data_IF_354908408814
#
_entry.id   IF_354908408814
#
_cell.length_a   1.000
_cell.length_b   1.000
_cell.length_c   1.000
_cell.angle_alpha   90.00
_cell.angle_beta   90.00
_cell.angle_gamma   90.00
#
_symmetry.space_group_name_H-M   'P 1'
#
loop_
_entity.id
_entity.type
_entity.pdbx_description
1 polymer ?
#
# COMPACT_ATOMS: atom_id res chain seq x y z
N UNK A 1 9.23 -23.63 15.01
CA UNK A 1 7.84 -22.79 15.27
C UNK A 1 6.67 -23.55 14.40
N UNK A 2 5.72 -24.37 14.62
CA UNK A 2 4.99 -24.97 13.41
C UNK A 2 3.93 -24.24 13.48
N UNK A 3 4.06 -23.76 12.12
CA UNK A 3 2.89 -23.30 11.40
C UNK A 3 1.62 -23.89 11.26
N UNK A 4 0.83 -24.30 12.20
CA UNK A 4 -0.41 -24.74 11.92
C UNK A 4 -1.61 -23.54 11.92
N UNK A 5 -2.12 -23.69 10.83
CA UNK A 5 -3.77 -23.20 10.83
C UNK A 5 -4.58 -23.61 11.99
N UNK A 6 -5.19 -22.74 12.30
CA UNK A 6 -6.50 -23.09 12.54
C UNK A 6 -7.35 -23.48 11.98
N UNK A 7 -9.21 -23.98 12.62
CA UNK A 7 -10.42 -24.19 11.91
C UNK A 7 -10.80 -22.79 11.65
N UNK A 8 -10.57 -21.62 11.90
CA UNK A 8 -10.90 -20.31 11.36
C UNK A 8 -10.25 -20.27 10.18
N UNK A 9 -8.94 -20.37 10.02
CA UNK A 9 -7.67 -20.04 8.73
C UNK A 9 -7.97 -20.89 7.86
N UNK A 10 -8.86 -22.33 8.01
CA UNK A 10 -8.75 -23.00 7.02
C UNK A 10 -10.96 -22.51 6.19
N UNK A 11 -11.05 -22.11 7.23
CA UNK A 11 -12.77 -21.77 6.82
C UNK A 11 -12.16 -20.02 5.97
N UNK A 12 -11.52 -19.49 6.54
CA UNK A 12 -11.29 -18.04 5.54
C UNK A 12 -10.54 -18.49 3.91
N UNK A 13 -9.40 -19.55 4.65
CA UNK A 13 -8.92 -19.98 3.14
C UNK A 13 -9.94 -20.80 2.21
N UNK A 14 -10.88 -21.59 2.76
CA UNK A 14 -12.09 -22.44 1.71
C UNK A 14 -12.68 -20.92 0.98
N UNK A 15 -13.25 -19.99 1.79
CA UNK A 15 -13.89 -18.64 1.28
C UNK A 15 -13.27 -17.24 0.54
N UNK A 16 -12.29 -17.28 0.72
CA UNK A 16 -10.91 -16.57 -0.70
C UNK A 16 -10.87 -17.64 -1.64
N UNK A 17 -10.61 -19.40 -1.43
CA UNK A 17 -10.23 -19.83 -2.56
C UNK A 17 -11.58 -20.18 -3.23
N UNK A 18 -13.16 -19.87 -3.01
CA UNK A 18 -14.56 -19.93 -3.32
C UNK A 18 -14.19 -18.72 -4.38
N UNK A 19 -14.01 -17.73 -4.23
CA UNK A 19 -14.10 -16.01 -4.32
C UNK A 19 -12.86 -16.12 -5.64
N UNK A 20 -11.70 -16.79 -5.69
CA UNK A 20 -10.56 -16.52 -6.47
C UNK A 20 -10.81 -17.77 -7.43
N UNK A 21 -11.81 -18.88 -7.17
CA UNK A 21 -12.52 -19.78 -8.47
C UNK A 21 -12.90 -19.15 -9.46
N UNK A 22 -14.07 -18.63 -8.67
CA UNK A 22 -15.28 -17.87 -9.41
C UNK A 22 -15.33 -16.87 -9.93
N UNK A 23 -14.37 -15.28 -9.16
CA UNK A 23 -14.59 -14.04 -9.82
C UNK A 23 -13.17 -13.89 -10.56
N UNK A 24 -12.16 -14.53 -10.13
CA UNK A 24 -10.87 -14.30 -10.76
C UNK A 24 -10.28 -15.09 -11.63
N UNK A 25 -9.81 -16.26 -11.67
CA UNK A 25 -9.68 -17.39 -12.66
C UNK A 25 -10.73 -17.56 -13.70
N UNK A 26 -11.48 -17.02 -13.97
CA UNK A 26 -12.35 -16.71 -15.37
C UNK A 26 -11.67 -15.65 -16.43
N UNK A 27 -11.00 -14.98 -15.36
CA UNK A 27 -10.65 -13.42 -16.33
C UNK A 27 -9.23 -13.10 -16.05
N UNK A 28 -8.31 -14.05 -15.06
CA UNK A 28 -6.91 -14.19 -14.89
C UNK A 28 -5.88 -14.34 -16.42
N UNK A 29 -6.32 -15.00 -17.27
CA UNK A 29 -5.58 -14.79 -18.35
C UNK A 29 -5.67 -13.93 -19.08
N UNK A 30 -6.72 -13.16 -19.29
CA UNK A 30 -7.12 -12.02 -20.01
C UNK A 30 -6.57 -10.95 -19.50
N UNK A 31 -6.83 -10.82 -18.17
CA UNK A 31 -6.16 -9.72 -17.13
C UNK A 31 -4.81 -9.11 -17.73
N UNK A 32 -3.65 -10.55 -17.33
CA UNK A 32 -2.29 -10.99 -17.90
C UNK A 32 -1.94 -10.33 -19.19
N UNK A 33 -2.50 -10.80 -19.74
CA UNK A 33 -2.70 -10.62 -21.77
C UNK A 33 -2.52 -9.11 -21.43
N UNK A 34 -3.70 -8.92 -21.47
CA UNK A 34 -4.03 -7.36 -22.15
C UNK A 34 -3.52 -6.02 -20.58
N UNK A 35 -2.64 -6.41 -19.75
CA UNK A 35 -2.42 -5.30 -18.90
C UNK A 35 -3.37 -4.94 -18.44
N UNK A 36 -4.23 -5.66 -17.56
CA UNK A 36 -5.69 -4.69 -17.25
C UNK A 36 -5.85 -5.49 -15.54
N UNK A 37 -6.05 -3.92 -15.16
CA UNK A 37 -6.36 -3.70 -13.45
C UNK A 37 -7.87 -4.89 -13.41
N UNK A 38 -8.11 -5.52 -12.34
CA UNK A 38 -9.29 -6.20 -12.48
C UNK A 38 -10.46 -5.62 -10.99
N UNK A 39 -10.39 -4.44 -11.16
CA UNK A 39 -11.48 -3.27 -10.85
C UNK A 39 -12.95 -4.39 -10.05
N UNK A 40 -13.76 -4.99 -11.08
CA UNK A 40 -14.66 -5.72 -10.29
C UNK A 40 -14.60 -6.83 -9.57
N UNK A 41 -13.30 -7.38 -9.31
CA UNK A 41 -12.78 -8.63 -8.44
C UNK A 41 -12.31 -7.79 -7.25
N UNK A 42 -10.95 -6.83 -7.61
CA UNK A 42 -10.92 -6.07 -6.16
C UNK A 42 -12.06 -5.65 -5.77
N UNK A 43 -13.19 -5.02 -6.03
CA UNK A 43 -14.12 -4.28 -5.43
C UNK A 43 -14.95 -5.23 -4.63
N UNK A 44 -15.28 -6.45 -5.20
CA UNK A 44 -16.26 -7.55 -4.77
C UNK A 44 -15.54 -8.08 -3.26
N UNK A 45 -14.20 -8.28 -3.31
CA UNK A 45 -13.33 -8.60 -2.27
C UNK A 45 -13.53 -7.68 -1.27
N UNK A 46 -13.52 -6.12 -1.81
CA UNK A 46 -13.18 -5.36 -0.80
C UNK A 46 -14.58 -5.53 -0.02
N UNK A 47 -16.03 -5.47 -0.65
CA UNK A 47 -17.03 -5.85 0.08
C UNK A 47 -17.17 -7.19 0.85
N UNK A 48 -16.47 -8.32 0.94
CA UNK A 48 -16.27 -8.96 1.62
C UNK A 48 -15.72 -9.17 3.13
N UNK A 49 -14.70 -7.72 2.90
CA UNK A 49 -14.05 -7.75 4.09
C UNK A 49 -12.43 -7.79 4.51
N UNK A 50 -12.20 -7.98 2.79
CA UNK A 50 -10.98 -9.13 2.69
C UNK A 50 -9.93 -7.84 2.43
N UNK A 51 -10.18 -6.82 2.17
CA UNK A 51 -9.01 -5.46 1.88
C UNK A 51 -8.51 -5.55 3.39
N UNK A 52 -9.60 -5.63 4.47
CA UNK A 52 -8.95 -5.14 6.31
C UNK A 52 -8.77 -5.99 6.70
N UNK A 53 -8.00 -7.50 6.54
CA UNK A 53 -8.39 -8.60 7.35
C UNK A 53 -7.19 -8.39 8.62
N UNK A 54 -6.08 -7.54 8.94
CA UNK A 54 -5.28 -7.61 9.46
C UNK A 54 -5.87 -6.38 10.71
N UNK A 55 -6.66 -5.39 10.25
CA UNK A 55 -6.88 -4.71 10.67
C UNK A 55 -8.13 -4.24 11.81
N UNK A 56 -8.31 -3.62 13.25
CA UNK A 56 -9.05 -3.83 13.74
C UNK A 56 -10.78 -3.12 13.20
N UNK A 57 -11.62 -4.06 14.12
CA UNK A 57 -12.94 -3.73 13.56
C UNK A 57 -13.41 -1.96 13.60
N UNK A 58 -12.39 -1.69 14.94
CA UNK A 58 -13.39 0.07 15.10
C UNK A 58 -12.81 1.13 13.25
N UNK A 59 -11.12 0.23 12.90
CA UNK A 59 -11.46 0.56 11.69
C UNK A 59 -12.31 0.51 10.09
N UNK A 60 -12.95 -0.54 10.58
CA UNK A 60 -13.65 -1.06 10.04
C UNK A 60 -12.87 -2.46 8.76
N UNK A 61 -11.76 -2.85 9.73
CA UNK A 61 -11.25 -4.28 9.40
C UNK A 61 -11.83 -5.51 9.73
N UNK A 62 -11.09 -6.88 9.41
CA UNK A 62 -11.61 -7.86 10.32
C UNK A 62 -11.08 -8.37 11.75
N UNK A 63 -10.26 -7.32 12.06
CA UNK A 63 -9.64 -7.98 13.36
C UNK A 63 -9.15 -9.22 13.29
N UNK A 64 -8.63 -9.81 12.26
CA UNK A 64 -8.19 -11.32 11.75
C UNK A 64 -6.33 -11.17 12.08
N UNK A 65 -5.76 -12.00 12.13
CA UNK A 65 -3.68 -12.11 12.69
C UNK A 65 -3.43 -11.80 10.68
N UNK A 66 -2.23 -11.72 11.41
CA UNK A 66 -1.57 -11.71 10.38
C UNK A 66 -1.60 -13.04 9.18
N UNK A 67 -1.66 -14.54 10.09
CA UNK A 67 -1.55 -15.73 8.94
C UNK A 67 -2.98 -15.38 7.89
N UNK A 68 -4.13 -15.14 8.98
CA UNK A 68 -5.07 -14.94 8.03
C UNK A 68 -4.74 -14.54 6.37
N UNK A 69 -4.48 -12.89 6.87
CA UNK A 69 -4.14 -12.06 5.67
C UNK A 69 -2.75 -12.60 4.45
N UNK A 70 -1.96 -13.49 5.32
CA UNK A 70 -1.02 -14.17 4.46
C UNK A 70 -1.87 -15.48 3.70
N UNK A 71 -2.44 -16.03 4.20
CA UNK A 71 -3.82 -17.20 3.48
C UNK A 71 -4.51 -16.20 2.58
N UNK A 72 -4.85 -14.86 2.32
CA UNK A 72 -5.67 -14.78 1.45
C UNK A 72 -4.88 -14.11 0.54
N UNK A 73 -3.66 -13.82 0.82
CA UNK A 73 -2.46 -13.08 -0.51
C UNK A 73 -2.55 -14.35 -1.28
N UNK A 74 -2.03 -16.05 -0.74
CA UNK A 74 -1.68 -16.57 -1.03
C UNK A 74 -2.69 -17.69 -2.27
N UNK A 75 -3.99 -17.81 -1.51
CA UNK A 75 -4.88 -18.09 -2.70
C UNK A 75 -4.95 -17.41 -3.78
N UNK A 76 -4.67 -15.76 -3.39
CA UNK A 76 -5.15 -15.02 -4.88
C UNK A 76 -3.88 -15.12 -5.44
N UNK A 77 -2.81 -15.43 -5.04
CA UNK A 77 -1.68 -15.40 -5.72
C UNK A 77 -1.74 -16.69 -6.46
N UNK A 78 -2.36 -17.63 -5.98
CA UNK A 78 -1.82 -18.95 -6.40
C UNK A 78 -2.93 -19.27 -8.15
N UNK A 79 -4.02 -18.32 -8.78
CA UNK A 79 -4.47 -18.04 -9.30
C UNK A 79 -4.34 -16.53 -10.38
N UNK A 80 -4.26 -15.59 -9.81
CA UNK A 80 -3.23 -14.57 -10.30
C UNK A 80 -2.19 -13.83 -9.43
N UNK A 81 -1.21 -13.82 -9.92
CA UNK A 81 -0.11 -13.33 -8.86
C UNK A 81 -0.11 -11.62 -8.72
N UNK A 82 -0.90 -11.36 -10.12
CA UNK A 82 -1.10 -9.49 -9.85
C UNK A 82 -2.07 -9.42 -8.93
N UNK A 83 -3.13 -10.10 -8.68
CA UNK A 83 -4.38 -9.67 -7.94
C UNK A 83 -3.95 -9.87 -6.64
N UNK A 84 -3.04 -10.96 -6.38
CA UNK A 84 -2.04 -11.40 -4.42
C UNK A 84 -1.45 -10.28 -4.63
N UNK A 85 -0.91 -9.76 -5.13
CA UNK A 85 0.54 -8.40 -5.27
C UNK A 85 -0.66 -6.89 -5.00
N UNK A 86 -1.75 -6.72 -5.47
CA UNK A 86 -2.79 -5.80 -5.31
C UNK A 86 -2.95 -5.74 -3.80
N UNK A 87 -3.71 -6.56 -3.09
CA UNK A 87 -3.66 -7.44 -2.32
C UNK A 87 -2.30 -6.88 -0.76
N UNK A 88 -1.57 -7.35 -1.53
CA UNK A 88 -0.27 -7.35 -0.84
C UNK A 88 0.13 -6.09 -0.22
N UNK A 89 0.30 -5.07 -1.47
CA UNK A 89 0.64 -3.58 -1.15
C UNK A 89 -0.57 -3.28 -1.13
N UNK A 90 -1.41 -3.02 -0.60
CA UNK A 90 -2.78 -2.58 -0.22
C UNK A 90 -2.61 -2.46 1.57
N UNK A 91 -2.27 -3.80 1.56
CA UNK A 91 -2.38 -3.91 2.95
C UNK A 91 -1.10 -3.41 3.92
N UNK A 92 -0.14 -3.84 3.62
CA UNK A 92 1.16 -4.09 3.45
C UNK A 92 2.26 -2.46 4.16
N UNK A 93 1.84 -1.94 2.63
CA UNK A 93 2.26 -0.97 2.41
C UNK A 93 1.35 0.81 2.50
N UNK A 94 0.36 0.74 1.65
CA UNK A 94 -0.46 1.52 1.55
C UNK A 94 -1.63 1.81 3.05
N UNK A 95 -1.62 0.91 3.64
CA UNK A 95 -2.55 0.99 4.87
C UNK A 95 -1.77 0.98 6.00
N UNK A 96 -0.54 0.00 6.49
CA UNK A 96 0.04 -0.51 7.38
C UNK A 96 0.75 0.80 8.08
N UNK A 97 1.46 1.81 7.20
CA UNK A 97 2.10 2.74 7.91
C UNK A 97 0.98 3.60 8.55
N UNK A 98 -0.27 3.87 7.81
CA UNK A 98 -1.32 4.60 8.50
C UNK A 98 -1.85 4.27 9.98
N UNK A 99 -1.94 2.95 9.78
CA UNK A 99 -2.40 2.00 11.14
C UNK A 99 -1.23 2.18 12.02
N UNK A 100 -0.15 1.92 12.03
CA UNK A 100 0.93 1.84 12.73
C UNK A 100 1.89 3.33 13.68
N UNK A 101 1.28 4.61 13.24
CA UNK A 101 2.23 5.80 12.73
C UNK A 101 1.25 6.79 12.73
N UNK A 102 -0.06 6.81 12.28
CA UNK A 102 -0.84 7.95 12.00
C UNK A 102 -1.75 8.20 13.28
N UNK A 103 -2.17 9.20 12.93
CA UNK A 103 -2.65 9.90 14.75
C UNK A 103 -4.47 9.17 14.42
N UNK A 104 -5.22 9.13 15.55
CA UNK A 104 -6.39 9.09 15.55
C UNK A 104 -7.26 9.01 14.36
N UNK A 105 -7.05 10.65 13.76
CA UNK A 105 -7.78 11.48 12.92
C UNK A 105 -7.52 10.87 11.65
N UNK A 106 -6.15 10.58 11.40
CA UNK A 106 -5.67 9.83 10.20
C UNK A 106 -5.85 8.98 9.71
N UNK A 107 -6.29 7.74 10.84
CA UNK A 107 -6.63 6.39 10.96
C UNK A 107 -8.47 6.58 10.73
N UNK A 108 -8.86 7.18 11.38
CA UNK A 108 -10.24 7.27 10.95
C UNK A 108 -10.36 8.17 9.03
N UNK A 109 -9.79 9.11 8.81
CA UNK A 109 -10.06 9.59 7.77
C UNK A 109 -9.79 8.78 6.34
N UNK A 110 -8.79 7.97 6.49
CA UNK A 110 -7.36 7.63 5.79
C UNK A 110 -7.80 5.98 6.00
N UNK A 111 -7.34 5.25 7.02
CA UNK A 111 -7.33 3.81 7.44
C UNK A 111 -8.65 3.41 7.09
N UNK A 112 -9.85 3.77 7.68
CA UNK A 112 -11.47 3.17 7.70
C UNK A 112 -11.72 3.30 6.10
N UNK A 113 -11.46 3.46 4.94
CA UNK A 113 -11.86 3.50 3.93
C UNK A 113 -11.17 2.44 3.16
N UNK A 114 -9.38 2.95 3.63
CA UNK A 114 -9.15 1.13 3.10
C UNK A 114 -9.16 0.29 3.67
N UNK A 115 -9.42 0.06 5.28
CA UNK A 115 -9.48 -1.42 5.74
C UNK A 115 -11.35 -1.83 5.19
N UNK A 116 -12.01 -1.32 4.60
CA UNK A 116 -13.51 -1.31 4.30
C UNK A 116 -13.45 -1.60 2.86
N UNK A 117 -12.14 -1.42 2.15
CA UNK A 117 -12.14 -1.54 0.91
C UNK A 117 -12.83 -0.70 -0.02
N UNK A 118 -13.58 0.28 0.07
CA UNK A 118 -13.93 1.54 -0.27
C UNK A 118 -13.14 2.73 -1.03
N UNK A 119 -11.20 2.40 -0.58
CA UNK A 119 -10.54 3.50 -1.50
C UNK A 119 -9.01 2.12 -1.76
N UNK A 120 -8.63 2.36 -2.49
CA UNK A 120 -7.14 1.35 -2.32
C UNK A 120 -5.99 2.20 -2.16
N UNK A 121 -4.85 1.58 -1.61
CA UNK A 121 -3.59 1.97 -0.67
C UNK A 121 -2.45 1.94 -1.99
N UNK A 122 -1.87 2.55 -1.67
CA UNK A 122 -0.38 2.64 -2.70
C UNK A 122 0.46 3.02 -1.95
N UNK A 123 2.22 2.98 -2.16
CA UNK A 123 3.38 3.48 -1.32
C UNK A 123 4.30 3.59 -2.27
N UNK A 124 4.84 4.71 -2.02
CA UNK A 124 5.68 5.49 -2.90
C UNK A 124 6.75 5.71 -1.90
N UNK A 125 7.99 5.07 -2.48
CA UNK A 125 9.22 4.87 -1.67
C UNK A 125 10.32 4.91 -2.89
N UNK A 126 10.18 4.37 -3.62
CA UNK A 126 11.56 3.74 -4.71
C UNK A 126 11.37 5.27 -5.17
N UNK A 127 12.70 5.32 -5.62
CA UNK A 127 12.69 6.72 -6.84
C UNK A 127 14.02 6.07 -8.54
N UNK A 128 14.71 6.47 -9.14
CA UNK A 128 15.07 5.88 -10.24
C UNK A 128 16.66 6.07 -9.41
N UNK A 129 17.05 6.81 -8.36
CA UNK A 129 18.62 6.12 -7.87
C UNK A 129 18.66 6.01 -6.46
N UNK A 130 17.43 6.05 -6.13
CA UNK A 130 17.03 5.35 -4.44
C UNK A 130 16.15 3.72 -4.57
N UNK A 131 16.56 2.66 -4.91
CA UNK A 131 16.04 1.54 -4.60
C UNK A 131 16.50 0.37 -3.63
N UNK A 132 17.68 0.14 -3.24
CA UNK A 132 18.21 -0.83 -2.15
C UNK A 132 18.20 0.34 -1.11
N UNK A 133 19.40 1.22 -1.42
CA UNK A 133 19.36 2.33 -1.09
C UNK A 133 18.77 3.66 -0.52
N UNK A 134 17.44 3.32 0.40
CA UNK A 134 15.99 4.04 0.79
C UNK A 134 16.63 5.39 1.03
N UNK A 135 17.46 5.18 2.06
CA UNK A 135 18.49 6.85 2.60
C UNK A 135 18.26 7.52 1.50
N UNK A 136 18.65 7.36 0.20
CA UNK A 136 19.46 8.05 -0.88
C UNK A 136 17.76 9.08 -1.63
N UNK A 137 16.91 8.55 -0.77
CA UNK A 137 15.68 9.47 -1.23
C UNK A 137 15.84 11.11 -1.84
N UNK A 138 15.38 11.34 -3.35
CA UNK A 138 15.67 12.49 -3.84
C UNK A 138 14.39 13.61 -3.71
N UNK A 139 13.14 12.98 -3.55
CA UNK A 139 11.92 13.85 -3.91
C UNK A 139 11.70 14.38 -2.08
N UNK A 140 11.68 16.07 -2.49
CA UNK A 140 11.65 17.12 -1.55
C UNK A 140 10.21 17.30 -1.01
N UNK A 141 10.04 17.69 0.19
CA UNK A 141 9.21 18.45 0.87
C UNK A 141 9.68 19.18 1.81
N UNK A 142 9.19 20.63 1.15
CA UNK A 142 9.07 21.85 1.84
C UNK A 142 8.37 22.69 2.42
N UNK A 143 8.46 22.86 3.75
CA UNK A 143 7.63 23.23 4.30
C UNK A 143 6.74 25.07 4.19
N UNK A 144 6.04 25.04 3.73
CA UNK A 144 5.59 26.55 3.34
C UNK A 144 3.73 26.87 4.36
N UNK A 145 4.22 27.61 5.46
CA UNK A 145 3.08 27.56 6.61
C UNK A 145 2.72 26.08 6.87
N UNK A 146 1.38 26.10 6.35
CA UNK A 146 0.44 24.85 6.84
C UNK A 146 0.26 24.10 5.91
N UNK A 147 1.32 23.99 5.04
CA UNK A 147 1.18 23.03 3.98
C UNK A 147 2.76 22.45 3.66
N UNK A 148 3.18 21.22 3.26
CA UNK A 148 4.32 21.27 2.50
C UNK A 148 4.18 21.08 1.08
N UNK A 149 5.03 21.36 0.57
CA UNK A 149 5.83 20.98 -1.35
C UNK A 149 6.12 20.28 -1.20
N UNK A 150 5.41 19.18 -2.18
CA UNK A 150 6.21 18.49 -2.48
C UNK A 150 6.30 18.33 -3.98
N UNK A 151 8.13 17.93 -4.60
CA UNK A 151 8.73 18.05 -5.90
C UNK A 151 9.47 16.54 -5.55
N UNK A 152 9.48 15.55 -7.13
CA UNK A 152 10.14 14.34 -6.98
C UNK A 152 9.33 13.52 -8.03
N UNK A 153 10.02 12.16 -7.74
CA UNK A 153 9.25 11.52 -8.61
C UNK A 153 9.07 9.94 -7.72
N UNK A 154 8.30 8.75 -7.99
CA UNK A 154 8.39 7.84 -7.23
C UNK A 154 8.52 6.56 -8.60
N UNK A 155 9.07 5.66 -8.53
CA UNK A 155 9.18 4.67 -9.41
C UNK A 155 8.76 2.92 -8.88
N UNK A 156 7.98 2.35 -9.63
CA UNK A 156 7.61 1.06 -9.67
C UNK A 156 6.66 0.62 -8.59
N UNK A 157 5.86 1.86 -8.39
CA UNK A 157 4.55 2.28 -7.62
C UNK A 157 3.89 1.24 -7.90
N UNK A 158 3.03 -0.04 -6.85
CA UNK A 158 2.24 -0.72 -7.61
C UNK A 158 0.96 -0.21 -6.98
N UNK A 159 -0.24 -0.60 -7.62
CA UNK A 159 -1.95 0.34 -7.50
C UNK A 159 -1.74 1.43 -7.76
N UNK A 160 -0.29 2.05 -8.47
CA UNK A 160 -0.24 3.64 -8.59
C UNK A 160 -1.08 4.55 -8.98
N UNK A 161 -1.95 4.36 -10.45
CA UNK A 161 -2.97 4.99 -10.97
C UNK A 161 -4.43 4.16 -10.37
N UNK A 162 -4.07 3.37 -9.88
CA UNK A 162 -5.53 3.09 -9.22
C UNK A 162 -6.34 3.51 -8.09
N UNK A 163 -4.93 3.27 -7.07
CA UNK A 163 -5.33 3.91 -5.69
C UNK A 163 -5.78 5.40 -5.76
N UNK A 164 -6.31 5.84 -4.78
CA UNK A 164 -6.68 7.04 -3.57
C UNK A 164 -5.81 7.53 -2.67
N UNK A 165 -4.86 6.86 -2.11
CA UNK A 165 -4.60 7.02 -1.02
C UNK A 165 -2.94 6.68 -1.08
N UNK A 166 -2.19 7.58 -1.01
CA UNK A 166 -0.63 6.87 -1.01
C UNK A 166 0.34 7.45 0.13
N UNK A 167 1.04 6.98 0.68
CA UNK A 167 1.94 7.23 1.56
C UNK A 167 3.03 7.46 0.98
N UNK A 168 3.94 8.59 1.09
CA UNK A 168 4.80 8.84 0.13
C UNK A 168 6.07 9.65 0.90
N UNK A 169 7.34 9.26 1.16
CA UNK A 169 8.31 9.21 1.27
C UNK A 169 9.26 10.87 0.84
N UNK A 170 9.46 11.69 1.39
CA UNK A 170 9.86 12.62 1.02
C UNK A 170 11.11 13.78 2.12
N UNK A 171 12.21 14.01 1.41
CA UNK A 171 13.16 14.45 2.49
C UNK A 171 12.43 16.29 2.94
N UNK A 172 12.32 15.99 3.87
CA UNK A 172 12.06 17.50 4.41
C UNK A 172 13.46 18.21 5.56
N UNK A 173 14.61 17.32 5.68
CA UNK A 173 15.36 18.16 6.37
C UNK A 173 16.80 17.69 5.64
N UNK A 174 17.55 17.78 4.71
CA UNK A 174 18.24 17.62 3.95
C UNK A 174 19.87 17.15 4.84
N UNK A 175 20.56 16.91 4.58
CA UNK A 175 21.60 16.44 5.11
C UNK A 175 22.10 15.88 6.67
N UNK A 176 21.02 15.24 7.31
CA UNK A 176 20.89 14.46 8.19
C UNK A 176 20.61 12.99 7.61
N UNK A 177 20.73 12.43 6.50
CA UNK A 177 20.50 11.59 6.06
C UNK A 177 18.92 10.74 6.19
N UNK A 178 18.82 9.05 6.67
CA UNK A 178 17.30 8.96 6.83
C UNK A 178 16.35 9.62 7.76
N UNK A 179 16.99 9.98 9.04
CA UNK A 179 16.38 11.31 9.73
C UNK A 179 15.86 12.55 9.45
N UNK A 180 16.40 12.83 8.02
CA UNK A 180 15.61 14.22 7.19
C UNK A 180 14.45 13.61 6.40
N UNK A 181 14.48 12.23 6.21
CA UNK A 181 13.21 11.39 5.26
C UNK A 181 11.49 11.76 6.32
N UNK A 182 10.67 11.87 5.72
CA UNK A 182 9.16 12.41 6.48
C UNK A 182 8.08 11.21 5.83
N UNK A 183 6.90 10.51 5.82
CA UNK A 183 6.20 10.25 5.40
C UNK A 183 4.67 11.41 5.05
N UNK A 184 4.09 11.17 4.26
CA UNK A 184 3.01 11.97 3.84
C UNK A 184 2.04 11.03 3.48
N UNK A 185 0.70 11.42 3.98
CA UNK A 185 -0.49 10.60 3.05
C UNK A 185 -0.90 11.40 1.51
N UNK A 186 -0.95 11.43 1.18
CA UNK A 186 -1.39 12.11 -0.34
C UNK A 186 -2.20 11.47 -0.99
N UNK A 187 -3.53 12.31 -1.58
CA UNK A 187 -4.92 12.01 -2.21
C UNK A 187 -4.70 11.79 -3.31
N UNK A 188 -5.00 10.72 -4.52
CA UNK A 188 -5.52 10.87 -5.93
C UNK A 188 -6.04 12.45 -6.20
N UNK A 189 -5.63 13.32 -7.28
CA UNK A 189 -6.35 14.40 -7.65
C UNK A 189 -6.11 15.98 -7.09
N UNK A 190 -4.95 15.76 -6.34
CA UNK A 190 -4.42 16.94 -6.06
C UNK A 190 -3.24 17.76 -6.68
N UNK A 191 -3.43 18.86 -7.14
CA UNK A 191 -2.90 19.39 -8.14
C UNK A 191 -1.88 19.43 -7.67
N UNK A 192 -1.05 19.09 -9.36
CA UNK A 192 0.02 18.73 -9.31
C UNK A 192 0.54 17.25 -8.96
N UNK A 193 0.09 16.36 -8.32
CA UNK A 193 0.19 15.05 -8.49
C UNK A 193 -0.87 14.62 -9.58
N UNK A 194 0.37 14.04 -10.64
CA UNK A 194 0.31 13.00 -12.11
C UNK A 194 1.12 11.34 -11.50
N UNK A 195 0.58 10.54 -12.90
CA UNK A 195 1.16 9.39 -13.12
C UNK A 195 2.26 9.69 -14.35
N UNK A 196 2.73 9.09 -14.45
CA UNK A 196 3.78 8.46 -15.45
C UNK A 196 2.96 7.21 -16.00
N UNK A 197 3.49 6.78 -17.41
CA UNK A 197 3.21 5.61 -17.93
C UNK A 197 3.19 4.30 -17.20
N UNK A 198 2.12 3.13 -17.47
CA UNK A 198 2.86 1.84 -17.37
C UNK A 198 3.59 1.19 -17.38
N UNK A 199 4.08 0.83 -16.56
CA UNK A 199 5.23 -0.30 -17.11
C UNK A 199 5.06 -1.81 -17.51
N UNK A 200 5.70 -1.79 -18.96
CA UNK A 200 5.43 -3.55 -19.35
C UNK A 200 6.41 -4.24 -18.30
N UNK A 201 5.50 -5.41 -18.16
CA UNK A 201 6.58 -6.07 -16.91
C UNK A 201 6.36 -7.87 -17.77
N UNK A 202 7.76 -8.74 -16.92
CA UNK A 202 7.21 -9.98 -17.19
C UNK A 202 6.15 -10.80 -17.09
N UNK A 203 5.69 -10.73 -15.68
CA UNK A 203 4.61 -11.33 -15.10
C UNK A 203 3.83 -9.88 -14.33
N UNK A 204 2.98 -10.37 -13.58
CA UNK A 204 1.97 -9.72 -12.64
C UNK A 204 1.46 -8.86 -13.26
N UNK A 205 1.27 -9.02 -14.30
CA UNK A 205 0.50 -7.83 -15.33
C UNK A 205 -0.89 -7.49 -15.05
N UNK A 206 -1.59 -7.86 -14.43
CA UNK A 206 -3.02 -7.61 -13.74
C UNK A 206 -2.75 -6.40 -12.43
N UNK A 207 -1.59 -6.24 -11.74
CA UNK A 207 -1.19 -5.12 -11.30
C UNK A 207 -0.88 -3.85 -12.15
N UNK A 208 -1.54 -2.96 -11.64
CA UNK A 208 -1.21 -1.89 -11.98
C UNK A 208 0.15 -1.64 -11.63
N UNK A 209 1.23 -1.20 -12.23
CA UNK A 209 2.79 -0.21 -12.21
C UNK A 209 2.49 0.81 -12.74
N UNK A 210 3.00 2.09 -12.00
CA UNK A 210 3.68 2.90 -12.68
C UNK A 210 4.32 4.27 -11.57
N UNK A 211 4.78 5.49 -12.54
CA UNK A 211 5.06 6.60 -11.69
C UNK A 211 4.02 7.35 -10.90
N UNK A 212 5.05 7.79 -9.86
CA UNK A 212 4.12 8.97 -9.09
C UNK A 212 4.60 10.07 -9.40
N UNK A 213 4.56 11.59 -9.63
CA UNK A 213 5.20 12.59 -10.41
C UNK A 213 4.29 13.98 -9.45
N UNK A 214 5.11 14.39 -9.03
CA UNK A 214 5.09 15.32 -8.22
C UNK A 214 5.76 16.64 -8.71
N UNK A 215 4.66 17.39 -8.72
CA UNK A 215 5.37 18.87 -9.25
C UNK A 215 4.31 19.99 -8.44
N UNK A 216 4.88 20.37 -7.58
CA UNK A 216 4.49 21.38 -6.67
C UNK A 216 3.12 21.46 -5.84
N UNK A 217 2.93 19.49 -5.34
CA UNK A 217 2.01 19.57 -4.99
C UNK A 217 1.81 19.97 -3.38
N UNK A 218 0.85 20.65 -3.21
CA UNK A 218 0.61 20.89 -1.80
C UNK A 218 -0.13 19.78 -1.07
N UNK A 219 0.57 19.84 0.14
CA UNK A 219 -0.05 18.46 1.13
C UNK A 219 -0.09 19.23 2.64
N UNK A 220 -1.01 19.03 3.11
CA UNK A 220 -1.72 19.93 4.04
C UNK A 220 -0.90 19.28 5.19
N UNK A 221 -0.32 20.20 6.27
CA UNK A 221 0.80 19.60 7.65
C UNK A 221 0.05 18.23 8.38
N UNK A 222 -1.23 18.01 8.42
CA UNK A 222 -2.17 16.90 9.00
C UNK A 222 -1.71 15.39 8.57
N UNK A 223 -1.56 15.67 7.32
CA UNK A 223 -1.23 14.62 6.28
C UNK A 223 0.29 14.02 6.84
N UNK A 224 0.92 14.69 7.31
CA UNK A 224 2.17 14.24 7.72
C UNK A 224 2.09 13.56 9.01
N UNK A 225 3.32 12.12 8.91
CA UNK A 225 3.27 11.63 10.56
C UNK A 225 4.88 12.04 10.65
N UNK A 226 4.61 12.70 11.85
CA UNK A 226 6.02 12.95 12.52
C UNK A 226 7.07 12.07 13.21
N UNK A 227 6.95 10.95 13.22
CA UNK A 227 7.47 9.48 13.83
C UNK A 227 7.76 8.34 12.62
N UNK A 228 7.50 8.79 11.55
CA UNK A 228 7.95 7.50 10.40
C UNK A 228 9.60 7.90 9.72
N UNK A 229 10.63 8.21 10.96
CA UNK A 229 11.61 7.53 10.34
C UNK A 229 11.95 6.44 10.11
N UNK A 230 12.60 5.87 8.67
CA UNK A 230 12.74 4.63 8.17
C UNK A 230 13.51 3.90 9.54
N UNK A 231 12.88 3.20 10.21
CA UNK A 231 13.66 2.67 11.65
C UNK A 231 14.82 1.97 10.92
N UNK A 232 16.36 1.73 11.26
CA UNK A 232 17.36 1.61 10.79
C UNK A 232 17.04 -0.08 11.24
N UNK A 233 17.87 -0.49 10.69
CA UNK A 233 17.46 -2.24 11.32
C UNK A 233 18.50 -2.93 12.19
N UNK A 234 19.16 -1.76 13.01
CA UNK A 234 19.66 -2.63 14.56
C UNK A 234 18.42 -1.81 15.83
N UNK A 235 17.33 -1.25 15.38
CA UNK A 235 15.85 -1.06 16.38
C UNK A 235 14.97 -1.90 16.38
N UNK A 236 15.38 -3.49 15.62
CA UNK A 236 14.27 -4.15 15.66
C UNK A 236 14.44 -5.08 16.96
N UNK A 237 13.71 -4.56 17.52
CA UNK A 237 13.59 -5.37 19.24
C UNK A 237 12.36 -7.09 18.79
N UNK A 238 13.15 -7.81 19.09
CA UNK A 238 13.11 -9.38 18.17
C UNK A 238 11.11 -9.76 19.21
N UNK A 239 10.37 -8.87 19.29
CA UNK A 239 8.74 -8.34 20.40
C UNK A 239 8.12 -8.02 19.56
N UNK A 240 8.38 -6.97 18.18
CA UNK A 240 7.55 -6.55 17.34
C UNK A 240 7.99 -7.08 15.52
N UNK A 241 6.97 -7.72 15.18
CA UNK A 241 7.27 -8.28 14.06
C UNK A 241 7.03 -6.85 12.68
N UNK A 242 8.25 -6.72 12.20
CA UNK A 242 8.52 -6.14 10.91
C UNK A 242 8.49 -6.40 9.93
N UNK A 243 7.32 -6.56 9.19
CA UNK A 243 7.24 -6.87 7.87
C UNK A 243 8.01 -5.80 7.00
N UNK A 244 9.03 -6.19 6.29
CA UNK A 244 9.84 -5.61 5.56
C UNK A 244 9.09 -6.35 4.14
#
# INVERSE_FOLDING_TARGET
MLFKTTEEHEALRMQVREFVETEVKPIAAMLDKENKFPHEAIEKFGKMGFMGLPYPKEYGGAGKDILSYAIAVEELSRVDGGTGVILSAHVSLGSYPIFAYGTEEQKKKYLTPLAKGEKLGAFGLTEPNAGSDAGGTETTAVKEGDYYILNGEKIFITNADVAETYVVFAVTTPDIGTKGISAFIVEKGWEGFTFGDHYDKLGIRSSSTCQLLFNNVKVPKETWADNITPVPPSTLDNSSTAIA
#
